data_IF_394233584156
#
_entry.id   IF_394233584156
#
_cell.length_a   1.000
_cell.length_b   1.000
_cell.length_c   1.000
_cell.angle_alpha   90.00
_cell.angle_beta   90.00
_cell.angle_gamma   90.00
#
_symmetry.space_group_name_H-M   'P 1'
#
loop_
_entity.id
_entity.type
_entity.pdbx_description
1 polymer ?
#
# COMPACT_ATOMS: atom_id res chain seq x y z
N UNK A 1 10.40 29.31 6.11
CA UNK A 1 11.39 27.94 5.54
C UNK A 1 9.86 27.35 5.09
N UNK A 2 9.59 26.91 3.52
CA UNK A 2 8.56 26.21 3.02
C UNK A 2 9.49 24.49 3.18
N UNK A 3 9.15 23.99 4.58
CA UNK A 3 9.92 22.46 3.78
C UNK A 3 9.39 21.71 2.77
N UNK A 4 10.55 22.39 1.58
CA UNK A 4 10.02 21.64 0.36
C UNK A 4 10.18 19.88 0.94
N UNK A 5 9.05 19.35 1.12
CA UNK A 5 8.63 17.95 1.40
C UNK A 5 9.04 17.67 -0.06
N UNK A 6 10.24 16.64 -0.68
CA UNK A 6 10.91 16.17 -1.27
C UNK A 6 10.11 14.61 -1.36
N UNK A 7 9.02 14.54 -2.39
CA UNK A 7 8.39 13.61 -2.09
C UNK A 7 9.78 12.01 -1.89
N UNK A 8 10.06 11.57 -0.82
CA UNK A 8 11.03 10.52 -0.36
C UNK A 8 10.29 9.23 -1.13
N UNK A 9 11.30 8.78 -2.13
CA UNK A 9 10.73 7.55 -2.84
C UNK A 9 10.53 6.21 -2.25
N UNK A 10 9.29 6.48 -2.38
CA UNK A 10 8.66 4.99 -0.91
C UNK A 10 9.47 3.92 -1.64
N UNK A 11 10.40 3.29 -0.30
CA UNK A 11 11.58 2.11 -0.07
C UNK A 11 10.23 1.40 -0.15
N UNK A 12 10.16 0.24 -0.62
CA UNK A 12 9.16 -0.76 -0.68
C UNK A 12 9.86 -1.68 -0.04
N UNK A 13 11.05 -2.08 0.02
CA UNK A 13 11.36 -2.96 1.38
C UNK A 13 10.95 -2.68 2.74
N UNK A 14 11.44 -1.27 3.36
CA UNK A 14 10.73 -0.42 4.22
C UNK A 14 9.08 -0.46 4.64
N UNK A 15 8.34 -0.31 3.87
CA UNK A 15 7.08 -0.22 4.15
C UNK A 15 6.77 -2.12 4.46
N UNK A 16 7.20 -2.85 3.31
CA UNK A 16 6.88 -4.37 3.52
C UNK A 16 7.48 -4.59 5.21
N UNK A 17 8.16 -4.43 5.41
CA UNK A 17 8.52 -4.65 6.69
C UNK A 17 8.04 -4.23 7.41
N UNK A 18 7.46 -2.53 7.61
CA UNK A 18 6.75 -1.98 9.04
C UNK A 18 4.93 -2.79 8.41
N UNK A 19 4.50 -3.08 7.21
CA UNK A 19 3.47 -3.67 7.26
C UNK A 19 3.19 -5.19 8.13
N UNK A 20 4.63 -5.77 7.51
CA UNK A 20 4.58 -7.29 8.44
C UNK A 20 4.63 -7.17 9.70
N UNK A 21 5.14 -6.41 10.54
CA UNK A 21 5.21 -6.15 11.57
C UNK A 21 3.81 -5.66 12.21
N UNK A 22 2.91 -4.76 11.33
CA UNK A 22 1.75 -5.02 11.64
C UNK A 22 0.55 -5.86 11.66
N UNK A 23 0.88 -6.70 10.77
CA UNK A 23 0.57 -7.92 10.58
C UNK A 23 0.47 -8.84 11.80
N UNK A 24 2.08 -9.12 12.14
CA UNK A 24 2.65 -9.58 13.27
C UNK A 24 1.63 -9.18 14.76
N UNK A 25 1.00 -7.94 14.54
CA UNK A 25 0.29 -7.74 15.80
C UNK A 25 -1.15 -7.87 15.52
N UNK A 26 -1.96 -8.33 14.54
CA UNK A 26 -2.78 -8.75 15.06
C UNK A 26 -4.12 -7.56 13.87
N UNK A 27 -3.52 -7.05 13.36
CA UNK A 27 -4.59 -5.82 12.77
C UNK A 27 -4.72 -6.27 11.44
N UNK A 28 -4.12 -7.18 10.79
CA UNK A 28 -4.36 -7.34 9.99
C UNK A 28 -4.96 -8.62 9.42
N UNK A 29 -5.48 -9.25 10.29
CA UNK A 29 -5.76 -10.92 10.60
C UNK A 29 -4.81 -11.95 10.70
N UNK A 30 -5.66 -13.13 10.43
CA UNK A 30 -4.89 -14.37 10.41
C UNK A 30 -4.10 -14.58 8.88
N UNK A 31 -4.22 -14.35 7.65
CA UNK A 31 -3.64 -14.57 6.53
C UNK A 31 -2.43 -14.67 6.48
N UNK A 32 -1.87 -15.98 5.46
CA UNK A 32 -0.52 -15.47 5.03
C UNK A 32 -0.06 -14.00 4.42
N UNK A 33 1.03 -13.07 5.09
CA UNK A 33 1.40 -11.85 4.70
C UNK A 33 2.01 -12.04 3.35
N UNK A 34 2.80 -13.38 2.75
CA UNK A 34 2.71 -13.83 1.44
C UNK A 34 1.82 -13.82 0.68
N UNK A 35 1.51 -12.52 -0.32
CA UNK A 35 0.57 -12.55 -1.23
C UNK A 35 -0.02 -11.57 -1.51
N UNK A 36 -1.25 -11.07 -1.30
CA UNK A 36 -2.18 -9.86 -2.08
C UNK A 36 -1.45 -9.33 -0.50
N UNK A 37 -1.51 -8.63 0.61
CA UNK A 37 -0.67 -7.86 1.40
C UNK A 37 1.01 -7.37 0.89
N UNK A 38 1.63 -8.48 0.53
CA UNK A 38 2.56 -8.11 0.22
C UNK A 38 2.66 -7.23 -1.47
N UNK A 39 2.02 -8.12 -2.39
CA UNK A 39 1.85 -7.11 -3.84
C UNK A 39 1.00 -5.80 -3.47
N UNK A 40 0.04 -5.58 -2.68
CA UNK A 40 -0.24 -4.46 -2.22
C UNK A 40 0.40 -3.42 -1.90
N UNK A 41 1.04 -3.44 -0.70
CA UNK A 41 2.32 -2.49 -0.11
C UNK A 41 3.34 -2.43 -1.43
N UNK A 42 3.93 -3.28 -2.69
CA UNK A 42 4.70 -3.04 -3.51
C UNK A 42 3.45 -2.32 -4.60
N UNK A 43 2.59 -2.47 -4.71
CA UNK A 43 1.69 -1.88 -6.34
C UNK A 43 1.24 -0.33 -5.64
N UNK A 44 1.13 -0.48 -4.25
CA UNK A 44 0.93 1.31 -3.52
C UNK A 44 2.49 1.99 -3.95
N UNK A 45 3.50 1.59 -3.20
CA UNK A 45 4.81 2.28 -3.80
C UNK A 45 5.26 2.41 -4.90
N UNK A 46 4.72 1.68 -5.68
CA UNK A 46 5.12 1.73 -7.48
C UNK A 46 4.62 3.06 -7.72
N UNK A 47 3.30 3.07 -7.31
CA UNK A 47 2.29 3.94 -7.89
C UNK A 47 2.99 5.42 -7.47
N UNK A 48 2.67 5.41 -5.96
CA UNK A 48 3.44 6.60 -5.29
C UNK A 48 4.60 7.13 -6.03
N UNK A 49 5.54 6.00 -5.88
CA UNK A 49 7.05 6.33 -6.58
C UNK A 49 6.80 6.93 -8.55
N UNK A 50 5.51 6.69 -9.13
CA UNK A 50 5.38 7.33 -10.60
C UNK A 50 4.80 8.71 -10.03
N UNK A 51 3.54 8.50 -9.30
CA UNK A 51 2.75 9.70 -9.34
C UNK A 51 3.10 10.12 -7.63
N UNK A 52 3.92 10.75 -7.05
CA UNK A 52 3.83 11.11 -5.47
C UNK A 52 2.14 11.29 -5.29
N UNK A 53 1.19 12.33 -6.04
CA UNK A 53 -0.15 13.02 -5.80
C UNK A 53 -1.25 12.16 -6.24
N UNK A 54 -1.18 10.84 -5.91
CA UNK A 54 -1.99 9.98 -6.44
C UNK A 54 -3.01 9.85 -5.18
N UNK A 55 -4.91 9.81 -5.88
CA UNK A 55 -5.60 9.99 -4.82
C UNK A 55 -5.81 8.43 -4.22
N UNK A 56 -6.28 8.14 -2.83
CA UNK A 56 -6.56 6.83 -2.52
C UNK A 56 -7.29 6.12 -3.56
N UNK A 57 -8.34 6.97 -4.40
CA UNK A 57 -8.95 5.75 -5.58
C UNK A 57 -7.89 4.98 -6.84
N UNK A 58 -7.06 6.21 -6.61
CA UNK A 58 -6.12 5.66 -7.47
C UNK A 58 -4.91 4.77 -7.20
N UNK A 59 -4.36 4.73 -5.83
CA UNK A 59 -3.81 3.99 -4.92
C UNK A 59 -4.83 2.54 -5.31
N UNK A 60 -5.86 2.20 -5.02
CA UNK A 60 -7.13 1.20 -4.96
C UNK A 60 -6.72 0.84 -6.47
N UNK A 61 -7.02 1.81 -7.15
CA UNK A 61 -7.25 1.45 -8.74
C UNK A 61 -6.09 0.41 -9.16
N UNK A 62 -4.74 0.94 -8.88
CA UNK A 62 -3.18 0.42 -9.36
C UNK A 62 -3.31 -1.25 -8.59
N UNK A 63 -3.09 -0.94 -7.37
CA UNK A 63 -3.06 -2.50 -7.02
C UNK A 63 -4.32 -3.15 -7.06
N UNK A 64 -5.68 -2.68 -7.62
CA UNK A 64 -6.36 -3.81 -8.44
C UNK A 64 -6.23 -3.94 -9.55
N UNK A 65 -5.56 -3.49 -10.16
CA UNK A 65 -5.29 -3.40 -11.52
C UNK A 65 -3.81 -4.67 -12.26
N UNK A 66 -3.16 -4.32 -10.83
CA UNK A 66 -1.71 -4.96 -10.85
C UNK A 66 -1.94 -6.02 -10.47
N UNK A 67 -2.98 -6.51 -9.22
CA UNK A 67 -3.08 -7.52 -8.66
C UNK A 67 -3.97 -8.44 -9.45
N UNK A 68 -4.94 -7.86 -10.44
CA UNK A 68 -5.41 -8.57 -11.24
C UNK A 68 -6.85 -9.04 -9.89
N UNK A 69 -7.14 -8.38 -9.37
CA UNK A 69 -8.01 -9.01 -8.22
C UNK A 69 -9.58 -8.57 -8.75
N UNK A 70 -10.23 -10.02 -8.87
CA UNK A 70 -11.64 -9.88 -9.10
C UNK A 70 -12.54 -8.52 -7.74
N UNK A 71 -13.32 -8.12 -8.20
CA UNK A 71 -14.41 -7.28 -7.58
C UNK A 71 -14.90 -7.59 -6.77
N UNK A 72 -15.32 -7.26 -5.83
CA UNK A 72 -15.88 -8.29 -4.42
C UNK A 72 -15.24 -9.62 -3.43
N UNK A 73 -13.97 -10.00 -4.24
CA UNK A 73 -13.46 -10.44 -3.49
C UNK A 73 -12.65 -10.78 -2.30
N UNK A 74 -12.36 -11.82 -1.23
CA UNK A 74 -11.73 -10.99 0.19
C UNK A 74 -10.96 -10.69 -0.32
N UNK A 75 -9.65 -11.36 -1.46
CA UNK A 75 -8.34 -10.33 -1.59
C UNK A 75 -8.58 -8.79 -1.91
N UNK A 76 -9.83 -8.86 -3.28
CA UNK A 76 -10.26 -6.56 -3.20
C UNK A 76 -10.29 -6.48 -2.01
N UNK A 77 -10.93 -6.78 -0.84
CA UNK A 77 -11.24 -5.91 -0.01
C UNK A 77 -10.18 -6.15 1.32
N UNK A 78 -9.44 -6.92 0.98
CA UNK A 78 -8.05 -6.54 1.81
C UNK A 78 -7.18 -5.50 1.49
N UNK A 79 -6.85 -5.76 -0.04
CA UNK A 79 -6.25 -4.80 -1.17
C UNK A 79 -6.87 -3.10 -1.07
N UNK A 80 -8.46 -2.66 -0.63
CA UNK A 80 -8.78 -1.92 -0.71
C UNK A 80 -9.11 -1.34 0.47
N UNK A 81 -8.38 -1.93 1.63
CA UNK A 81 -8.04 -1.77 3.00
C UNK A 81 -6.72 -1.47 2.99
N UNK A 82 -5.92 -1.97 2.59
CA UNK A 82 -4.56 -1.82 2.79
C UNK A 82 -3.99 -0.71 1.73
N UNK A 83 -4.37 -0.10 0.71
CA UNK A 83 -3.77 0.72 -0.36
C UNK A 83 -4.07 2.11 0.59
N UNK A 84 -4.90 2.77 0.55
CA UNK A 84 -5.35 3.81 1.33
C UNK A 84 -4.23 3.73 2.42
N UNK A 85 -4.03 3.46 3.25
CA UNK A 85 -3.13 3.38 4.42
C UNK A 85 -1.66 2.95 3.65
N UNK A 86 -1.17 2.55 3.14
CA UNK A 86 -0.18 2.66 2.55
C UNK A 86 0.08 3.59 1.85
N UNK A 87 -0.69 4.77 1.45
CA UNK A 87 -0.57 6.11 0.86
C UNK A 87 -0.42 7.20 2.01
N UNK A 88 -0.78 6.66 2.91
CA UNK A 88 -1.10 7.59 4.31
C UNK A 88 0.36 7.29 4.92
N UNK A 89 0.42 6.08 5.06
CA UNK A 89 1.72 6.13 5.89
C UNK A 89 3.24 6.80 4.90
N UNK A 90 3.04 6.18 3.37
CA UNK A 90 4.06 6.84 2.74
C UNK A 90 4.04 8.51 2.76
N UNK A 91 2.84 9.20 2.80
CA UNK A 91 2.78 10.77 2.87
C UNK A 91 3.26 11.21 4.43
N UNK A 92 3.14 10.48 5.40
CA UNK A 92 3.40 11.25 6.69
C UNK A 92 4.95 11.31 7.18
N UNK A 93 5.34 12.44 7.46
CA UNK A 93 6.93 12.61 7.41
C UNK A 93 7.53 11.74 8.68
#
# INVERSE_FOLDING_TARGET
MQAVTIPRQADIQDELDYWRQQHRRGQLGYHPFDGIPEGTVRAVCEAYNAHPQLSEHDAIRAVRQSLCLTPGSMHAQLADWLAPRCLQHLRTP
#
